data_IF_940221330382
#
_entry.id   IF_940221330382
#
_cell.length_a   1.000
_cell.length_b   1.000
_cell.length_c   1.000
_cell.angle_alpha   90.00
_cell.angle_beta   90.00
_cell.angle_gamma   90.00
#
_symmetry.space_group_name_H-M   'P 1'
#
loop_
_entity.id
_entity.type
_entity.pdbx_description
1 polymer ?
#
# COMPACT_ATOMS: atom_id res chain seq x y z
N UNK A 1 -2.05 -7.28 12.29
CA UNK A 1 -1.12 -7.68 12.76
C UNK A 1 -1.09 -5.90 13.69
N UNK A 2 -1.27 -5.76 15.00
CA UNK A 2 -0.95 -4.82 15.60
C UNK A 2 0.46 -3.91 15.95
N UNK A 3 0.56 -2.33 15.45
CA UNK A 3 2.02 -1.98 15.86
C UNK A 3 1.90 -0.56 16.67
N UNK A 4 2.77 -0.98 17.36
CA UNK A 4 2.64 0.74 18.24
C UNK A 4 2.05 1.88 17.89
N UNK A 5 1.80 2.97 18.04
CA UNK A 5 1.56 4.65 17.52
C UNK A 5 3.43 5.11 17.61
N UNK A 6 3.92 4.76 18.50
CA UNK A 6 5.47 5.31 18.47
C UNK A 6 6.09 4.06 19.05
N UNK A 7 7.56 4.29 18.21
CA UNK A 7 8.74 3.43 18.67
C UNK A 7 10.01 4.59 18.46
N UNK A 8 10.53 3.93 19.48
CA UNK A 8 12.18 4.79 19.98
C UNK A 8 13.14 4.07 18.27
N UNK A 9 13.28 4.86 17.49
CA UNK A 9 14.59 4.57 16.28
C UNK A 9 15.13 5.63 16.40
N UNK A 10 16.44 5.22 15.34
CA UNK A 10 17.86 5.60 14.98
C UNK A 10 17.06 7.34 13.88
N UNK A 11 17.49 8.26 13.96
CA UNK A 11 16.97 9.27 13.13
C UNK A 11 18.55 9.75 12.81
N UNK A 12 18.97 9.35 11.12
CA UNK A 12 20.09 10.08 10.74
C UNK A 12 20.34 11.53 10.54
N UNK A 13 19.14 12.54 10.65
CA UNK A 13 19.50 13.72 10.82
C UNK A 13 19.82 14.46 12.61
N UNK A 14 19.05 13.51 13.04
CA UNK A 14 19.81 13.89 14.66
C UNK A 14 20.57 13.49 15.16
N UNK A 15 21.21 12.33 14.24
CA UNK A 15 22.21 11.17 14.94
C UNK A 15 22.04 10.67 15.99
N UNK A 16 20.91 10.32 16.33
CA UNK A 16 20.57 9.73 17.70
C UNK A 16 19.36 8.75 17.44
N UNK A 17 19.23 8.18 18.47
CA UNK A 17 18.12 7.23 18.94
C UNK A 17 16.54 8.66 19.66
N UNK A 18 15.51 8.81 18.53
CA UNK A 18 14.65 9.57 19.19
C UNK A 18 12.99 8.83 19.03
N UNK A 19 12.24 9.65 19.46
CA UNK A 19 10.37 8.91 19.19
C UNK A 19 9.72 9.19 17.98
N UNK A 20 9.60 8.32 17.08
CA UNK A 20 9.05 8.49 16.14
C UNK A 20 7.66 8.13 15.87
N UNK A 21 6.84 8.67 15.04
CA UNK A 21 5.64 8.37 15.06
C UNK A 21 5.29 7.38 13.81
N UNK A 22 4.49 6.40 13.63
CA UNK A 22 4.26 5.43 12.72
C UNK A 22 3.38 5.32 11.64
N UNK A 23 3.32 5.69 10.70
CA UNK A 23 2.40 6.00 10.05
C UNK A 23 2.09 5.16 8.96
N UNK A 24 0.92 4.81 8.00
CA UNK A 24 1.07 3.59 6.75
C UNK A 24 0.99 4.63 5.80
N UNK A 25 2.11 3.94 4.61
CA UNK A 25 2.18 4.37 3.95
C UNK A 25 0.85 4.55 2.88
N UNK A 26 -0.16 5.33 2.14
CA UNK A 26 -0.92 4.88 0.88
C UNK A 26 -0.59 4.76 0.25
N UNK A 27 -0.59 3.02 -0.73
CA UNK A 27 -0.41 3.01 -1.90
C UNK A 27 -1.92 3.34 -2.84
N UNK A 28 -1.61 4.18 -3.88
CA UNK A 28 -2.77 4.59 -5.18
C UNK A 28 -3.35 2.84 -5.16
N UNK A 29 -4.09 3.32 -5.25
CA UNK A 29 -5.10 2.60 -5.72
C UNK A 29 -5.08 2.03 -7.14
N UNK A 30 -5.54 0.43 -7.73
CA UNK A 30 -5.97 -0.01 -9.03
C UNK A 30 -5.74 1.58 -10.28
N UNK A 31 -4.53 1.70 -10.97
CA UNK A 31 -4.91 2.96 -11.97
C UNK A 31 -5.97 2.67 -13.24
N UNK A 32 -7.03 3.62 -12.80
CA UNK A 32 -8.13 4.09 -13.63
C UNK A 32 -7.26 5.22 -14.66
N UNK A 33 -6.80 4.46 -15.32
CA UNK A 33 -5.84 5.18 -16.61
C UNK A 33 -7.37 6.17 -17.42
N UNK A 34 -7.01 7.29 -17.95
CA UNK A 34 -7.65 8.17 -18.76
C UNK A 34 -7.81 6.96 -20.07
N UNK A 35 -8.95 7.09 -20.54
CA UNK A 35 -9.28 6.67 -22.05
C UNK A 35 -8.38 6.98 -23.24
N UNK A 36 -7.87 7.87 -23.11
CA UNK A 36 -7.19 8.75 -24.03
C UNK A 36 -5.70 7.86 -24.32
N UNK A 37 -5.20 7.48 -22.69
CA UNK A 37 -4.03 6.66 -23.10
C UNK A 37 -4.17 4.90 -23.65
N UNK A 38 -2.99 5.27 -24.73
CA UNK A 38 -3.38 3.61 -25.87
C UNK A 38 -3.18 2.56 -24.72
N UNK A 39 -2.67 2.09 -23.83
CA UNK A 39 -2.91 1.24 -22.60
C UNK A 39 -4.58 0.56 -22.39
N UNK A 40 -5.04 1.84 -21.66
CA UNK A 40 -6.38 1.95 -21.73
C UNK A 40 -7.59 1.62 -22.66
N UNK A 41 -6.94 2.16 -24.03
CA UNK A 41 -7.75 1.88 -25.44
C UNK A 41 -7.67 0.90 -25.63
N UNK A 42 -6.58 -0.19 -25.37
CA UNK A 42 -5.74 -1.48 -26.09
C UNK A 42 -6.71 -2.57 -25.14
N UNK A 43 -7.12 -1.81 -24.08
CA UNK A 43 -7.63 -2.79 -23.05
C UNK A 43 -9.24 -3.13 -23.45
N UNK A 44 -9.61 -2.09 -23.55
CA UNK A 44 -11.03 -1.60 -23.72
C UNK A 44 -11.59 -2.49 -25.02
N UNK A 45 -10.77 -2.33 -26.10
CA UNK A 45 -10.50 -2.74 -27.47
C UNK A 45 -10.64 -4.24 -27.56
N UNK A 46 -10.03 -4.79 -26.52
CA UNK A 46 -9.70 -6.38 -26.09
C UNK A 46 -11.04 -7.11 -25.43
N UNK A 47 -11.70 -6.12 -24.64
CA UNK A 47 -12.78 -6.27 -24.37
C UNK A 47 -13.93 -7.07 -24.74
N UNK A 48 -14.41 -5.61 -26.11
CA UNK A 48 -14.88 -5.68 -27.21
C UNK A 48 -14.62 -6.79 -28.46
N UNK A 49 -14.27 -7.51 -28.48
CA UNK A 49 -13.58 -8.33 -29.09
C UNK A 49 -14.60 -9.44 -29.68
N UNK A 50 -14.39 -9.80 -31.35
CA UNK A 50 -15.05 -10.75 -31.62
C UNK A 50 -13.92 -12.17 -31.25
N UNK A 51 -13.59 -12.24 -29.94
CA UNK A 51 -13.59 -13.95 -28.97
C UNK A 51 -11.42 -13.52 -29.30
N UNK A 52 -11.33 -12.24 -29.61
CA UNK A 52 -9.65 -12.30 -29.81
C UNK A 52 -8.97 -11.77 -28.49
N UNK A 53 -9.44 -11.84 -27.17
CA UNK A 53 -9.12 -11.50 -26.40
C UNK A 53 -8.09 -12.42 -25.60
N UNK A 54 -6.94 -12.16 -25.86
CA UNK A 54 -5.84 -12.82 -24.64
C UNK A 54 -5.82 -12.74 -23.57
N UNK A 55 -7.03 -12.37 -22.65
CA UNK A 55 -7.70 -12.18 -21.16
C UNK A 55 -8.85 -13.00 -21.51
N UNK A 56 -9.54 -13.99 -21.24
CA UNK A 56 -10.80 -14.46 -21.14
C UNK A 56 -11.39 -14.06 -19.93
N UNK A 57 -12.71 -13.27 -20.35
CA UNK A 57 -13.85 -12.92 -19.55
C UNK A 57 -13.89 -14.04 -18.72
N UNK A 58 -14.01 -13.55 -17.15
CA UNK A 58 -14.27 -15.16 -16.24
C UNK A 58 -15.76 -14.87 -16.15
N UNK A 59 -16.17 -15.55 -16.59
CA UNK A 59 -17.48 -15.67 -17.11
C UNK A 59 -18.48 -16.38 -15.27
N UNK A 60 -17.65 -16.54 -14.45
CA UNK A 60 -17.81 -17.29 -13.08
C UNK A 60 -17.41 -16.28 -12.10
N UNK A 61 -18.12 -15.81 -10.83
CA UNK A 61 -17.53 -14.65 -10.12
C UNK A 61 -16.66 -15.96 -8.71
N UNK A 62 -15.20 -16.41 -9.61
CA UNK A 62 -14.29 -16.95 -8.75
C UNK A 62 -13.61 -15.95 -8.57
N UNK A 63 -13.14 -16.15 -6.95
CA UNK A 63 -11.90 -15.18 -6.58
C UNK A 63 -10.45 -15.20 -7.30
N UNK A 64 -10.87 -15.18 -8.11
CA UNK A 64 -9.75 -15.59 -9.16
C UNK A 64 -8.91 -13.76 -9.32
N UNK A 65 -8.15 -13.31 -8.70
CA UNK A 65 -7.61 -12.24 -8.20
C UNK A 65 -8.11 -10.85 -6.97
N UNK A 66 -8.93 -12.05 -5.87
CA UNK A 66 -9.06 -11.30 -4.80
C UNK A 66 -8.50 -11.70 -3.94
N UNK A 67 -7.18 -10.93 -3.81
CA UNK A 67 -6.41 -10.51 -2.49
C UNK A 67 -7.11 -10.45 -1.08
N UNK A 68 -6.39 -11.64 -0.29
CA UNK A 68 -7.40 -11.68 0.52
C UNK A 68 -6.21 -10.80 2.12
N UNK A 69 -5.11 -10.71 1.91
CA UNK A 69 -3.92 -10.02 2.09
C UNK A 69 -3.04 -8.80 1.04
N UNK A 70 -2.19 -8.14 1.75
CA UNK A 70 -1.81 -6.70 0.92
C UNK A 70 -0.89 -6.51 2.07
N UNK A 71 0.45 -5.98 0.82
CA UNK A 71 1.68 -5.30 1.43
C UNK A 71 1.62 -3.81 1.81
N UNK A 72 1.80 -3.74 3.28
CA UNK A 72 1.71 -3.08 4.15
C UNK A 72 3.25 -2.22 3.99
N UNK A 73 3.27 -0.62 3.55
CA UNK A 73 5.13 0.31 4.20
C UNK A 73 4.69 0.44 4.91
N UNK A 74 5.46 0.89 5.78
CA UNK A 74 5.08 1.51 6.80
C UNK A 74 6.71 2.69 7.12
N UNK A 75 6.05 3.77 7.67
CA UNK A 75 6.78 5.46 7.28
C UNK A 75 6.86 5.78 8.88
N UNK A 76 8.00 5.88 9.51
CA UNK A 76 8.25 6.47 10.43
C UNK A 76 8.95 8.10 10.70
N UNK A 77 8.09 8.90 11.20
CA UNK A 77 8.44 10.38 11.24
C UNK A 77 8.70 10.74 12.64
N UNK A 78 10.18 11.47 12.48
CA UNK A 78 10.82 12.06 13.73
C UNK A 78 10.17 13.26 14.26
N UNK A 79 10.13 12.65 15.76
CA UNK A 79 9.07 14.21 16.58
C UNK A 79 10.29 15.20 16.92
N UNK A 80 11.39 14.92 16.73
CA UNK A 80 12.14 15.95 16.92
C UNK A 80 12.46 16.86 15.82
N UNK A 81 12.75 16.46 14.77
CA UNK A 81 13.01 17.34 12.87
C UNK A 81 12.17 17.00 12.44
N UNK A 82 11.03 16.29 12.28
CA UNK A 82 10.26 15.98 11.20
C UNK A 82 10.54 14.83 10.47
N UNK A 83 11.87 14.77 10.02
CA UNK A 83 12.41 14.11 9.11
C UNK A 83 11.57 12.86 8.94
N UNK A 84 11.01 12.03 8.05
CA UNK A 84 10.27 10.89 7.45
C UNK A 84 11.51 9.91 7.03
N UNK A 85 10.98 8.88 7.63
CA UNK A 85 12.33 7.35 6.81
C UNK A 85 11.24 6.52 6.35
N UNK A 86 11.44 5.66 5.90
CA UNK A 86 10.52 4.47 5.05
C UNK A 86 11.20 3.28 5.66
N UNK A 87 10.06 1.58 5.88
CA UNK A 87 10.90 1.15 5.38
C UNK A 87 11.46 0.36 4.59
N UNK A 88 12.56 -0.27 4.44
CA UNK A 88 12.99 -0.85 3.61
C UNK A 88 12.04 -1.98 2.97
N UNK A 89 11.63 -2.82 3.27
CA UNK A 89 10.64 -3.79 2.85
C UNK A 89 9.07 -3.27 3.41
N UNK A 90 8.28 -3.80 2.51
CA UNK A 90 6.61 -4.53 2.46
C UNK A 90 6.24 -4.96 3.83
N UNK A 91 5.41 -5.47 4.40
CA UNK A 91 5.31 -6.79 4.87
C UNK A 91 4.12 -6.73 4.85
N UNK A 92 3.87 -8.38 4.41
CA UNK A 92 2.41 -8.65 3.79
C UNK A 92 1.85 -9.04 5.22
N UNK A 93 0.18 -8.67 5.30
CA UNK A 93 -0.63 -8.85 6.39
C UNK A 93 -1.96 -8.47 5.88
N UNK A 94 -2.88 -9.54 6.80
CA UNK A 94 -4.48 -9.40 6.57
C UNK A 94 -5.21 -8.67 6.53
N UNK A 95 -4.77 -7.65 8.27
CA UNK A 95 -5.34 -6.42 8.77
C UNK A 95 -4.21 -5.87 9.67
N UNK A 96 -3.80 -4.72 9.13
CA UNK A 96 -3.09 -3.49 9.93
C UNK A 96 -3.92 -2.49 10.72
N UNK A 97 -3.48 -2.72 12.04
CA UNK A 97 -4.09 -2.08 12.68
C UNK A 97 -2.71 -1.02 13.74
N UNK A 98 -3.31 0.20 14.32
CA UNK A 98 -1.86 1.03 14.91
C UNK A 98 -3.00 0.69 16.60
N UNK A 99 -2.15 0.59 17.48
CA UNK A 99 -2.33 0.42 18.63
C UNK A 99 -2.98 1.42 19.23
N UNK A 100 -4.27 1.97 19.48
CA UNK A 100 -4.53 3.17 20.45
C UNK A 100 -3.65 3.35 21.40
N UNK A 101 -3.22 4.28 21.69
CA UNK A 101 -2.74 4.95 23.30
C UNK A 101 -3.66 4.98 24.44
N UNK A 102 -3.37 3.62 25.00
CA UNK A 102 -4.49 3.36 25.73
C UNK A 102 -4.12 4.78 26.75
N UNK A 103 -5.01 5.48 26.81
CA UNK A 103 -5.35 6.80 27.84
C UNK A 103 -5.02 6.48 29.44
N UNK A 104 -3.95 6.12 30.16
CA UNK A 104 -4.50 5.94 31.38
C UNK A 104 -5.14 7.27 31.76
#
# INVERSE_FOLDING_TARGET
MKYPREAKRYCPKCNKHTDQKLERVKTSGRRSGSSLKKGRRKTVKLDYGYGGSPYPKLENNRRAGAKTSQKVMIRYGCKTCGKKTQSMNAIRMKKFEIAQATGQ
#
